data_IF_113101811062
#
_entry.id   IF_113101811062
#
_cell.length_a   1.000
_cell.length_b   1.000
_cell.length_c   1.000
_cell.angle_alpha   90.00
_cell.angle_beta   90.00
_cell.angle_gamma   90.00
#
_symmetry.space_group_name_H-M   'P 1'
#
loop_
_entity.id
_entity.type
_entity.pdbx_description
1 polymer ?
#
# COMPACT_ATOMS: atom_id res chain seq x y z
N UNK A 1 -5.77 -5.02 -9.90
CA UNK A 1 -6.57 -5.56 -8.98
C UNK A 1 -6.91 -4.31 -8.12
N UNK A 2 -7.67 -3.59 -7.18
CA UNK A 2 -8.17 -3.45 -6.27
C UNK A 2 -8.96 -3.99 -4.87
N UNK A 3 -9.17 -3.40 -3.72
CA UNK A 3 -9.43 -3.99 -2.80
C UNK A 3 -9.55 -3.30 -1.41
N UNK A 4 -10.25 -3.33 -0.89
CA UNK A 4 -10.62 -2.35 0.59
C UNK A 4 -10.84 -3.49 2.21
N UNK A 5 -10.38 -4.73 1.27
CA UNK A 5 -10.37 -5.95 2.33
C UNK A 5 -9.16 -6.44 2.22
N UNK A 6 -7.87 -6.28 2.74
CA UNK A 6 -6.77 -6.96 2.38
C UNK A 6 -6.71 -7.58 3.28
N UNK A 7 -7.12 -8.55 2.76
CA UNK A 7 -7.11 -10.09 3.49
C UNK A 7 -6.12 -11.28 3.01
N UNK A 8 -5.68 -12.26 3.60
CA UNK A 8 -4.75 -13.08 2.62
C UNK A 8 -5.49 -14.17 2.06
N UNK A 9 -6.94 -14.27 2.25
CA UNK A 9 -7.42 -15.15 1.09
C UNK A 9 -7.85 -13.89 0.05
N UNK A 10 -7.84 -12.97 0.36
CA UNK A 10 -8.52 -12.15 -1.03
C UNK A 10 -6.88 -11.70 -2.12
N UNK A 11 -5.46 -11.47 -1.37
CA UNK A 11 -4.28 -11.00 -1.82
C UNK A 11 -3.71 -12.62 -1.19
N UNK A 12 -3.61 -13.37 -2.16
CA UNK A 12 -3.22 -14.66 -1.55
C UNK A 12 -1.75 -15.17 -2.08
N UNK A 13 -0.61 -15.77 -2.33
CA UNK A 13 0.42 -15.96 -2.29
C UNK A 13 0.67 -16.21 -4.41
N UNK A 14 -0.72 -16.84 -4.79
CA UNK A 14 -0.47 -16.85 -6.37
C UNK A 14 -0.55 -15.26 -7.10
N UNK A 15 -1.28 -14.76 -6.19
CA UNK A 15 -1.63 -12.73 -6.72
C UNK A 15 -0.21 -12.49 -6.62
N UNK A 16 -0.04 -12.36 -5.27
CA UNK A 16 1.49 -11.79 -5.08
C UNK A 16 2.67 -12.42 -5.34
N UNK A 17 2.90 -13.30 -6.04
CA UNK A 17 3.95 -13.60 -6.87
C UNK A 17 3.67 -13.39 -8.77
N UNK A 18 2.20 -13.25 -9.11
CA UNK A 18 2.32 -12.41 -10.46
C UNK A 18 2.40 -11.35 -10.43
N UNK A 19 2.04 -10.53 -9.47
CA UNK A 19 1.81 -8.82 -9.29
C UNK A 19 2.66 -8.48 -9.01
N UNK A 20 3.73 -8.43 -9.17
CA UNK A 20 5.18 -7.54 -7.97
C UNK A 20 4.92 -5.83 -7.63
N UNK A 21 4.37 -5.61 -8.71
CA UNK A 21 3.90 -4.03 -8.64
C UNK A 21 2.86 -3.98 -7.77
N UNK A 22 2.69 -3.43 -6.50
CA UNK A 22 1.92 -2.92 -5.74
C UNK A 22 1.39 -1.52 -4.53
N UNK A 23 0.48 -0.98 -4.94
CA UNK A 23 -0.01 -0.09 -4.14
C UNK A 23 -0.98 0.12 -2.80
N UNK A 24 -0.29 0.38 -2.00
CA UNK A 24 -1.26 0.58 -0.90
C UNK A 24 -1.64 2.61 -0.45
N UNK A 25 -2.64 2.68 -0.54
CA UNK A 25 -3.22 3.58 0.45
C UNK A 25 -3.31 2.89 1.79
N UNK A 26 -3.82 4.02 2.77
CA UNK A 26 -3.52 4.28 4.31
C UNK A 26 -4.68 2.68 4.35
N UNK A 27 -3.99 2.64 5.43
CA UNK A 27 -4.36 1.11 5.73
C UNK A 27 -4.70 0.95 7.61
N UNK A 28 -5.36 0.20 8.31
CA UNK A 28 -5.88 0.47 9.91
C UNK A 28 -4.45 -0.27 9.92
N UNK A 29 -4.12 -1.26 9.75
CA UNK A 29 -2.84 -1.70 10.78
C UNK A 29 -1.94 -2.12 10.22
N UNK A 30 -1.02 -2.83 10.64
CA UNK A 30 0.81 -3.25 10.45
C UNK A 30 0.33 -4.89 9.44
N UNK A 31 -0.56 -5.19 9.87
CA UNK A 31 -0.79 -6.55 9.23
C UNK A 31 -1.65 -6.35 8.00
N UNK A 32 -2.58 -5.58 7.44
CA UNK A 32 -3.19 -5.43 6.25
C UNK A 32 -1.78 -4.64 5.35
N UNK A 33 -1.12 -4.02 6.20
CA UNK A 33 0.62 -3.31 5.19
C UNK A 33 1.09 -4.17 4.79
N UNK A 34 1.33 -5.56 5.45
CA UNK A 34 2.51 -6.20 5.12
C UNK A 34 1.44 -7.51 4.08
N UNK A 35 -0.09 -7.72 4.41
CA UNK A 35 -0.87 -8.11 3.08
C UNK A 35 -0.66 -7.89 1.83
N UNK A 36 -0.76 -6.37 1.99
CA UNK A 36 -0.51 -5.70 0.77
C UNK A 36 0.87 -5.72 0.34
N UNK A 37 1.85 -5.13 0.91
CA UNK A 37 3.34 -4.99 -0.05
C UNK A 37 4.11 -5.77 0.85
N UNK A 38 4.18 -6.90 1.44
CA UNK A 38 4.88 -7.31 2.32
C UNK A 38 5.78 -6.55 3.20
N UNK A 39 5.72 -5.75 3.56
CA UNK A 39 6.26 -4.58 4.39
C UNK A 39 5.41 -3.50 5.19
N UNK A 40 5.76 -3.01 6.15
CA UNK A 40 5.35 -1.98 7.35
C UNK A 40 5.06 -0.98 6.42
N UNK A 41 4.60 0.58 6.67
CA UNK A 41 4.19 1.67 6.38
C UNK A 41 3.31 2.28 6.35
N UNK A 42 2.39 1.21 5.40
CA UNK A 42 0.88 1.61 5.21
C UNK A 42 0.12 2.41 5.83
N UNK A 43 0.02 1.92 6.96
CA UNK A 43 -0.78 1.88 8.11
C UNK A 43 -0.09 3.62 9.11
N UNK A 44 0.75 3.87 8.60
CA UNK A 44 1.19 5.42 9.24
C UNK A 44 1.27 6.43 8.01
N UNK A 45 0.45 6.62 6.71
CA UNK A 45 0.05 7.02 5.96
C UNK A 45 -1.08 7.89 6.29
N UNK A 46 -1.00 9.62 6.39
CA UNK A 46 -2.29 9.93 6.70
C UNK A 46 -3.86 9.61 6.12
N UNK A 47 -3.56 9.28 4.59
CA UNK A 47 -4.57 9.28 3.68
C UNK A 47 -4.12 10.02 2.56
N UNK A 48 -5.78 10.92 2.74
CA UNK A 48 -6.20 11.84 1.40
C UNK A 48 -5.58 11.56 0.25
N UNK A 49 -4.98 10.25 -0.27
CA UNK A 49 -4.39 10.17 -1.58
C UNK A 49 -3.21 10.08 -1.44
N UNK A 50 -2.13 9.65 0.11
CA UNK A 50 -1.06 9.39 0.54
C UNK A 50 -0.83 7.49 0.40
N UNK A 51 0.30 7.41 -0.52
CA UNK A 51 -0.09 6.12 -0.96
C UNK A 51 1.71 5.53 -1.12
N UNK A 52 1.81 4.31 -0.70
CA UNK A 52 2.70 3.66 -0.85
C UNK A 52 3.00 3.04 -2.62
N UNK A 53 4.18 3.08 -3.06
CA UNK A 53 4.11 2.16 -4.46
C UNK A 53 5.59 1.27 -3.85
N UNK A 54 5.23 0.01 -4.43
CA UNK A 54 6.36 -1.12 -4.25
C UNK A 54 6.69 -1.73 -5.88
N UNK A 55 7.58 -1.21 -6.30
CA UNK A 55 7.99 -1.98 -7.53
C UNK A 55 8.97 -3.45 -7.41
N UNK A 56 8.55 -4.45 -7.63
CA UNK A 56 9.67 -5.51 -6.30
C UNK A 56 9.94 -5.85 -5.66
N UNK A 57 11.17 -4.60 -5.16
CA UNK A 57 12.03 -4.45 -3.97
C UNK A 57 12.04 -2.84 -3.37
N UNK A 58 11.80 -2.11 -4.15
CA UNK A 58 11.83 -0.30 -4.13
C UNK A 58 10.19 -0.35 -3.39
N UNK A 59 10.40 0.49 -1.80
CA UNK A 59 9.53 0.98 -2.10
C UNK A 59 9.03 3.07 -1.80
N UNK A 60 8.47 3.30 -2.67
CA UNK A 60 8.29 4.75 -2.75
C UNK A 60 7.46 5.30 -2.20
N UNK A 61 7.46 6.44 -0.94
CA UNK A 61 6.43 7.18 -0.52
C UNK A 61 6.09 8.22 -1.55
N UNK A 62 4.61 8.00 -1.32
CA UNK A 62 4.18 9.66 -2.62
C UNK A 62 2.68 10.21 -1.51
N UNK A 63 3.36 11.28 -1.09
CA UNK A 63 2.45 11.82 -0.15
C UNK A 63 1.51 13.57 -1.13
N UNK A 64 0.79 13.08 -1.36
CA UNK A 64 -0.21 13.83 -1.92
C UNK A 64 -0.51 15.07 -0.93
N UNK A 65 -0.65 14.78 0.56
CA UNK A 65 -0.83 15.97 0.88
C UNK A 65 -0.06 17.05 0.87
N UNK A 66 1.23 16.78 0.82
CA UNK A 66 2.18 17.77 0.69
C UNK A 66 2.16 18.84 -0.62
N UNK A 67 0.99 18.28 -1.66
CA UNK A 67 0.73 19.27 -2.45
C UNK A 67 -0.47 20.61 -2.28
N UNK A 68 -0.95 20.02 -1.12
CA UNK A 68 -2.06 20.98 -1.11
C UNK A 68 -1.86 22.27 0.23
N UNK A 69 -0.79 21.85 0.68
CA UNK A 69 -0.06 23.09 1.72
C UNK A 69 0.48 24.25 0.88
N UNK A 70 0.86 23.41 -0.34
CA UNK A 70 2.36 24.50 -1.22
C UNK A 70 1.44 25.11 -2.16
N UNK A 71 0.01 25.80 -2.21
CA UNK A 71 -0.75 26.06 -3.26
C UNK A 71 -1.67 26.93 -2.80
#
# INVERSE_FOLDING_TARGET
>A
MATQRPTTNIITGTIKANFPARIAFRVTSVIDSRTIMDAAGANQLIGRGDMLISDGNEITDYNVHLLIHLK
#
